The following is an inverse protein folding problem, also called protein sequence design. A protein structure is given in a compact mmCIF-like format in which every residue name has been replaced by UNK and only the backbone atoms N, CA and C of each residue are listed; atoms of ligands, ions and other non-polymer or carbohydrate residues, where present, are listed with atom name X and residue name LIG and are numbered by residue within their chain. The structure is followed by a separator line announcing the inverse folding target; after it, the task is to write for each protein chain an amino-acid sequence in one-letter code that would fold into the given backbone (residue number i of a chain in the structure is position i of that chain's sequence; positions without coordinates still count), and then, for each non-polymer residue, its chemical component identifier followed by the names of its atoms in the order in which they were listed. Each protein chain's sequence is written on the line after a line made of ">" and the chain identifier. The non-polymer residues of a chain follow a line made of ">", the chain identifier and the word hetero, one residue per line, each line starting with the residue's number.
data_IF_531922482706
#
_entry.id   IF_531922482706
#
_cell.length_a   1.000
_cell.length_b   1.000
_cell.length_c   1.000
_cell.angle_alpha   90.00
_cell.angle_beta   90.00
_cell.angle_gamma   90.00
#
_symmetry.space_group_name_H-M   'P 1'
#
loop_
_entity.id
_entity.type
_entity.pdbx_description
1 polymer ?
#
# COMPACT_ATOMS: atom_id res chain seq x y z
N UNK A 1 11.54 6.62 17.77
CA UNK A 1 10.80 5.37 17.13
C UNK A 1 10.09 5.94 15.98
N UNK A 2 10.36 5.70 15.09
CA UNK A 2 9.37 6.29 13.98
C UNK A 2 7.97 6.10 13.74
N UNK A 3 7.01 6.85 14.71
CA UNK A 3 5.89 6.71 14.85
C UNK A 3 5.01 6.12 13.71
N UNK A 4 6.20 7.21 12.31
CA UNK A 4 5.29 7.28 11.27
C UNK A 4 5.31 5.11 11.21
N UNK A 5 6.45 4.84 10.57
CA UNK A 5 6.77 3.38 10.12
C UNK A 5 6.45 2.65 10.61
N UNK A 6 5.70 2.62 12.31
CA UNK A 6 4.97 1.77 12.17
C UNK A 6 3.26 1.87 12.40
N UNK A 7 3.12 3.02 12.23
CA UNK A 7 1.22 3.12 11.48
C UNK A 7 1.88 2.53 10.17
N UNK A 8 2.36 2.76 9.61
CA UNK A 8 2.14 2.29 7.96
C UNK A 8 2.35 1.08 7.44
N UNK A 9 3.29 0.64 8.72
CA UNK A 9 3.85 -1.26 8.57
C UNK A 9 2.35 -1.89 9.14
N UNK A 10 1.51 -1.16 10.36
CA UNK A 10 0.70 -1.63 10.61
C UNK A 10 -0.84 -1.86 9.81
N UNK A 11 -1.02 -0.31 9.29
CA UNK A 11 -1.93 -0.16 8.07
C UNK A 11 -2.17 -1.25 7.13
N UNK A 12 -0.54 -1.27 6.30
CA UNK A 12 -0.06 -2.65 5.29
C UNK A 12 -0.62 -4.35 5.91
N UNK A 13 -0.39 -4.24 7.45
CA UNK A 13 -0.65 -5.60 7.60
C UNK A 13 -1.64 -5.96 7.78
N UNK A 14 -2.89 -4.67 8.05
CA UNK A 14 -4.05 -4.82 8.25
C UNK A 14 -5.06 -5.21 7.08
N UNK A 15 -4.33 -4.41 6.02
CA UNK A 15 -4.73 -4.02 4.61
C UNK A 15 -4.56 -5.70 4.06
N UNK A 16 -3.94 -6.43 4.22
CA UNK A 16 -3.49 -7.85 3.86
C UNK A 16 -4.32 -8.56 4.68
N UNK A 17 -4.19 -8.19 5.73
CA UNK A 17 -5.32 -9.34 6.68
C UNK A 17 -7.26 -9.78 5.95
N UNK A 18 -7.83 -8.14 5.46
CA UNK A 18 -8.70 -7.97 5.24
C UNK A 18 -9.30 -8.07 3.70
N UNK A 19 -8.09 -7.51 2.84
CA UNK A 19 -7.92 -7.78 1.06
C UNK A 19 -7.94 -8.84 0.86
N UNK A 20 -7.17 -9.89 1.67
CA UNK A 20 -5.98 -11.01 1.42
C UNK A 20 -4.98 -11.13 0.14
N UNK A 21 -4.54 -9.46 0.27
CA UNK A 21 -3.31 -9.52 -0.40
C UNK A 21 -2.00 -9.70 0.26
N UNK A 22 -0.55 -9.21 -0.77
CA UNK A 22 0.44 -9.51 -0.28
C UNK A 22 0.92 -8.23 -0.25
N UNK A 23 0.49 -7.23 0.42
CA UNK A 23 1.32 -6.37 -0.21
C UNK A 23 2.89 -5.95 1.39
N UNK A 24 3.68 -5.64 1.09
CA UNK A 24 5.01 -5.05 1.85
C UNK A 24 5.29 -3.71 1.86
N UNK A 25 5.63 -3.22 2.80
CA UNK A 25 6.36 -2.25 2.75
C UNK A 25 7.66 -2.19 2.28
N UNK A 26 8.22 -1.46 1.44
CA UNK A 26 9.86 -1.39 0.73
C UNK A 26 10.66 -0.45 1.53
N UNK A 27 10.08 0.55 1.63
CA UNK A 27 10.85 1.92 1.56
C UNK A 27 9.60 2.79 2.34
N UNK A 28 10.16 3.83 3.22
CA UNK A 28 9.58 4.91 3.62
C UNK A 28 10.65 6.38 3.28
N UNK A 29 10.59 6.52 2.83
CA UNK A 29 11.81 7.93 2.62
C UNK A 29 11.28 9.38 2.18
N UNK A 30 10.94 10.07 3.85
CA UNK A 30 10.58 11.18 4.10
C UNK A 30 8.54 10.87 4.20
N UNK A 31 8.08 11.57 2.76
CA UNK A 31 6.72 11.44 2.82
C UNK A 31 6.27 10.50 1.77
N UNK A 32 7.53 10.03 1.49
CA UNK A 32 7.27 8.52 0.42
C UNK A 32 6.88 7.45 0.65
N UNK A 33 6.21 6.27 0.72
CA UNK A 33 5.79 4.89 0.56
C UNK A 33 5.84 4.05 -0.18
N UNK A 34 6.97 3.62 -0.44
CA UNK A 34 7.07 2.39 -1.18
C UNK A 34 6.50 0.84 -0.71
N UNK A 35 5.29 0.34 -1.32
CA UNK A 35 5.02 -0.34 -1.04
C UNK A 35 5.22 -1.69 -2.20
N UNK A 36 5.17 -2.94 -2.22
CA UNK A 36 5.24 -3.90 -3.19
C UNK A 36 3.91 -4.51 -3.24
N UNK A 37 3.67 -4.94 -4.46
CA UNK A 37 1.96 -5.40 -3.86
C UNK A 37 2.40 -6.77 -4.86
N UNK A 38 2.41 -7.78 -3.96
CA UNK A 38 2.53 -9.28 -4.45
C UNK A 38 1.26 -9.94 -4.30
N UNK A 39 0.93 -11.25 -5.28
CA UNK A 39 0.06 -12.13 -5.65
C UNK A 39 -1.06 -11.78 -6.35
N UNK A 40 -2.47 -13.05 -6.04
CA UNK A 40 -3.07 -12.91 -7.28
C UNK A 40 -4.27 -11.24 -6.67
N UNK A 41 -3.23 -10.30 -6.91
CA UNK A 41 -4.49 -9.17 -7.37
C UNK A 41 -5.34 -9.19 -8.15
N UNK A 42 -6.66 -9.37 -7.81
CA UNK A 42 -8.17 -10.13 -8.80
C UNK A 42 -7.77 -9.36 -9.88
N UNK A 43 -7.67 -9.92 -10.76
CA UNK A 43 -7.47 -9.27 -12.28
C UNK A 43 -8.64 -8.65 -13.19
N UNK A 44 -9.89 -8.76 -12.21
CA UNK A 44 -10.89 -8.52 -12.86
C UNK A 44 -11.11 -7.31 -11.84
N UNK A 45 -10.56 -6.84 -10.80
CA UNK A 45 -11.12 -5.77 -9.81
C UNK A 45 -10.27 -4.49 -9.68
N UNK A 46 -8.67 -4.34 -10.74
CA UNK A 46 -8.32 -3.27 -10.96
C UNK A 46 -7.15 -2.95 -9.69
N UNK A 47 -5.82 -3.27 -9.93
CA UNK A 47 -5.05 -2.60 -8.66
C UNK A 47 -5.28 -1.29 -8.48
N UNK A 48 -5.43 -0.70 -9.30
CA UNK A 48 -5.72 0.37 -8.80
C UNK A 48 -6.76 1.26 -7.61
N UNK A 49 -8.06 0.20 -7.65
CA UNK A 49 -8.58 0.50 -6.46
C UNK A 49 -8.10 0.00 -5.19
N UNK A 50 -7.37 -0.85 -4.92
CA UNK A 50 -6.43 -1.30 -4.03
C UNK A 50 -5.71 -0.14 -3.34
N UNK A 51 -4.75 0.22 -4.50
CA UNK A 51 -4.01 1.34 -3.45
C UNK A 51 -4.46 2.85 -3.55
N UNK A 52 -5.95 2.95 -4.13
CA UNK A 52 -6.27 4.08 -3.94
C UNK A 52 -6.98 3.79 -2.04
N UNK A 53 -7.48 2.49 -1.74
CA UNK A 53 -8.01 2.31 -0.89
C UNK A 53 -7.33 2.26 0.20
N UNK A 54 -5.50 1.63 0.11
CA UNK A 54 -4.13 1.69 1.17
C UNK A 54 -4.31 3.43 1.50
N UNK A 55 -4.04 3.67 0.14
CA UNK A 55 -3.82 5.63 0.56
C UNK A 55 -5.01 6.19 1.61
N UNK A 56 -6.01 6.20 1.15
CA UNK A 56 -7.33 6.46 2.28
C UNK A 56 -7.03 6.08 3.46
N UNK A 57 -6.58 4.77 3.34
CA UNK A 57 -6.54 4.03 5.27
C UNK A 57 -5.03 5.05 5.82
N UNK A 58 -4.22 5.14 4.84
CA UNK A 58 -3.01 6.17 5.20
C UNK A 58 -3.27 7.18 5.91
N UNK A 59 -3.95 7.90 4.82
CA UNK A 59 -4.74 9.74 4.91
C UNK A 59 -5.29 9.77 6.36
N UNK A 60 -6.42 8.66 6.18
CA UNK A 60 -7.31 8.82 7.41
C UNK A 60 -6.09 8.70 8.99
N UNK A 61 -4.89 7.46 8.97
CA UNK A 61 -4.55 7.06 10.26
C UNK A 61 -3.14 8.17 10.47
N UNK A 62 -2.56 9.29 9.74
CA UNK A 62 -1.66 9.75 9.67
C UNK A 62 -1.90 11.17 9.67
N UNK A 63 -3.11 11.66 9.11
CA UNK A 63 -3.76 12.89 9.76
C UNK A 63 -3.52 13.72 8.53
N UNK A 64 -3.22 13.20 7.18
CA UNK A 64 -2.85 13.81 6.14
C UNK A 64 -3.44 13.01 4.31
N UNK A 65 -3.17 13.95 3.21
CA UNK A 65 -3.77 13.83 2.23
C UNK A 65 -2.35 12.69 1.76
N UNK A 66 -3.12 11.33 1.23
CA UNK A 66 -1.91 10.36 0.42
C UNK A 66 -2.63 10.07 -0.39
N UNK A 67 -1.89 10.16 -1.58
CA UNK A 67 -2.45 9.22 -2.77
C UNK A 67 -1.32 8.82 -4.05
N UNK A 68 -1.91 8.00 -4.41
CA UNK A 68 -0.68 7.12 -5.71
C UNK A 68 -0.24 7.80 -7.24
N UNK A 69 1.08 8.16 -6.27
CA UNK A 69 1.48 9.22 -7.62
C UNK A 69 2.26 8.19 -8.81
N UNK A 70 2.62 6.76 -8.30
CA UNK A 70 2.78 6.09 -9.42
C UNK A 70 3.00 4.50 -8.97
N UNK A 71 2.41 3.76 -9.99
CA UNK A 71 2.48 2.42 -9.69
C UNK A 71 3.10 1.94 -11.06
N UNK A 72 3.55 0.57 -10.93
CA UNK A 72 4.49 -0.03 -12.08
C UNK A 72 4.42 -1.25 -11.61
N UNK A 73 3.86 -1.86 -12.64
CA UNK A 73 3.67 -3.37 -13.08
C UNK A 73 4.88 -4.09 -13.26
N UNK A 74 5.49 -5.17 -12.87
CA UNK A 74 6.60 -5.57 -13.29
C UNK A 74 6.22 -7.18 -13.88
N UNK A 75 7.33 -7.82 -15.07
CA UNK A 75 7.10 -8.57 -15.41
C UNK A 75 6.57 -9.87 -14.66
N UNK A 76 7.51 -9.85 -13.33
CA UNK A 76 6.60 -11.23 -12.69
C UNK A 76 5.57 -10.99 -11.58
N UNK A 77 4.49 -10.20 -12.35
CA UNK A 77 2.82 -10.13 -12.16
C UNK A 77 2.99 -9.32 -10.79
N UNK A 78 4.09 -9.02 -10.41
CA UNK A 78 4.08 -7.63 -9.10
C UNK A 78 4.12 -6.43 -9.50
N UNK A 79 3.43 -5.72 -8.42
CA UNK A 79 2.75 -3.87 -8.53
C UNK A 79 4.00 -3.31 -7.70
#
# INVERSE_FOLDING_TARGET
>A
MNYFYNTVKKTIENFNEIHKANCKLLEITGDEIKVLFEGHICFTCGAYDYFEDLAILLSEKLGREYGVEKYEQREDGTY
#
